data_IF_310848187861
#
_entry.id   IF_310848187861
#
_cell.length_a   1.000
_cell.length_b   1.000
_cell.length_c   1.000
_cell.angle_alpha   90.00
_cell.angle_beta   90.00
_cell.angle_gamma   90.00
#
_symmetry.space_group_name_H-M   'P 1'
#
loop_
_entity.id
_entity.type
_entity.pdbx_description
1 polymer ?
#
# COMPACT_ATOMS: atom_id res chain seq x y z
N UNK A 1 -3.59 -14.08 24.00
CA UNK A 1 -4.89 -13.24 23.90
C UNK A 1 -4.97 -12.34 21.99
N UNK A 2 -3.45 -12.53 21.27
CA UNK A 2 -3.11 -12.06 20.29
C UNK A 2 -3.75 -12.99 18.90
N UNK A 3 -4.98 -13.51 19.02
CA UNK A 3 -5.55 -13.88 18.00
C UNK A 3 -6.66 -13.57 17.68
N UNK A 4 -7.39 -13.67 16.52
CA UNK A 4 -8.63 -13.12 15.97
C UNK A 4 -9.64 -13.01 16.60
N UNK A 5 -9.66 -14.51 17.39
CA UNK A 5 -11.16 -15.11 18.43
C UNK A 5 -10.51 -14.20 19.68
N UNK A 6 -9.62 -14.11 20.02
CA UNK A 6 -9.12 -13.88 21.45
C UNK A 6 -9.09 -12.19 21.43
N UNK A 7 -9.14 -11.36 20.40
CA UNK A 7 -9.42 -9.81 20.69
C UNK A 7 -10.90 -9.79 20.29
N UNK A 8 -11.80 -10.51 19.84
CA UNK A 8 -13.38 -10.52 19.56
C UNK A 8 -13.74 -10.40 20.74
N UNK A 9 -13.07 -11.69 21.81
CA UNK A 9 -13.63 -11.59 23.15
C UNK A 9 -13.17 -10.56 23.60
N UNK A 10 -11.87 -9.85 24.18
CA UNK A 10 -11.32 -8.95 24.62
C UNK A 10 -12.58 -7.50 24.30
N UNK A 11 -12.86 -6.98 22.40
CA UNK A 11 -13.68 -6.57 22.25
C UNK A 11 -15.44 -6.29 23.27
N UNK A 12 -15.21 -7.50 23.25
CA UNK A 12 -16.65 -7.76 23.61
C UNK A 12 -16.54 -7.70 25.02
N UNK A 13 -15.73 -8.11 25.88
CA UNK A 13 -16.13 -7.58 27.56
C UNK A 13 -16.00 -6.56 27.53
N UNK A 14 -15.12 -5.63 26.87
CA UNK A 14 -14.89 -4.21 27.17
C UNK A 14 -16.16 -3.95 26.72
N UNK A 15 -16.83 -3.62 25.74
CA UNK A 15 -18.78 -3.42 25.83
C UNK A 15 -19.52 -3.54 26.35
N UNK A 16 -19.48 -4.66 27.12
CA UNK A 16 -20.30 -5.18 28.43
C UNK A 16 -19.93 -4.68 29.91
N UNK A 17 -18.43 -3.81 29.86
CA UNK A 17 -18.03 -3.56 30.98
C UNK A 17 -17.32 -4.38 31.75
N UNK A 18 -16.86 -5.65 31.38
CA UNK A 18 -16.44 -6.50 31.61
C UNK A 18 -14.82 -6.33 31.94
N UNK A 19 -14.23 -5.40 30.89
CA UNK A 19 -13.10 -5.26 31.06
C UNK A 19 -12.73 -4.21 30.88
N UNK A 20 -11.84 -3.04 31.14
CA UNK A 20 -11.39 -1.71 30.98
C UNK A 20 -10.67 -2.20 29.56
N UNK A 21 -10.84 -1.05 29.15
CA UNK A 21 -10.48 -0.84 27.81
C UNK A 21 -8.82 -0.87 27.66
N UNK A 22 -8.54 -0.30 28.33
CA UNK A 22 -6.99 0.00 28.89
C UNK A 22 -5.86 -1.62 28.84
N UNK A 23 -6.76 -2.11 29.34
CA UNK A 23 -6.38 -3.84 29.65
C UNK A 23 -6.00 -4.71 28.27
N UNK A 24 -7.26 -4.05 27.62
CA UNK A 24 -7.36 -4.61 25.88
C UNK A 24 -6.17 -4.33 25.12
N UNK A 25 -6.27 -3.11 25.25
CA UNK A 25 -5.28 -1.88 24.27
C UNK A 25 -4.24 -2.49 23.53
N UNK A 26 -3.33 -3.18 24.63
CA UNK A 26 -1.95 -4.24 24.20
C UNK A 26 -1.87 -5.13 23.23
N UNK A 27 -3.91 -5.61 23.20
CA UNK A 27 -4.00 -6.47 22.08
C UNK A 27 -4.38 -6.01 20.78
N UNK A 28 -4.74 -5.11 21.11
CA UNK A 28 -5.80 -4.70 19.86
C UNK A 28 -4.48 -3.73 19.31
N UNK A 29 -3.50 -2.86 19.80
CA UNK A 29 -2.55 -2.08 19.18
C UNK A 29 -1.85 -3.34 18.40
N UNK A 30 -1.83 -3.90 18.33
CA UNK A 30 -0.68 -5.10 17.59
C UNK A 30 -1.59 -6.31 17.37
N UNK A 31 -2.76 -5.38 16.14
CA UNK A 31 -3.43 -6.27 15.45
C UNK A 31 -3.07 -5.58 14.21
N UNK A 32 -2.33 -5.67 13.13
CA UNK A 32 -1.70 -4.99 11.71
C UNK A 32 -3.09 -4.86 11.07
N UNK A 33 -4.42 -4.95 11.30
CA UNK A 33 -5.36 -5.10 9.95
C UNK A 33 -5.22 -5.54 9.27
N UNK A 34 -4.28 -6.78 9.00
CA UNK A 34 -3.98 -7.27 7.95
C UNK A 34 -5.56 -7.90 6.96
N UNK A 35 -6.39 -8.12 7.45
CA UNK A 35 -7.58 -8.88 7.02
C UNK A 35 -7.41 -10.59 6.69
N UNK A 36 -6.76 -10.97 7.35
CA UNK A 36 -6.21 -12.30 6.48
C UNK A 36 -7.16 -13.22 7.38
N UNK A 37 -8.06 -12.93 8.40
CA UNK A 37 -8.95 -13.56 9.24
C UNK A 37 -10.18 -13.17 8.90
N UNK A 38 -10.64 -12.21 7.74
CA UNK A 38 -11.52 -12.58 7.09
C UNK A 38 -12.14 -13.55 6.22
N UNK A 39 -11.16 -13.62 5.27
CA UNK A 39 -10.79 -14.25 4.36
C UNK A 39 -10.70 -16.13 5.20
N UNK A 40 -10.19 -16.01 5.99
CA UNK A 40 -9.89 -17.80 6.75
C UNK A 40 -11.21 -17.99 7.52
N UNK A 41 -12.28 -17.37 7.39
CA UNK A 41 -13.32 -17.15 8.57
C UNK A 41 -14.16 -17.97 7.73
N UNK A 42 -14.06 -19.04 8.33
CA UNK A 42 -15.77 -20.25 7.17
C UNK A 42 -17.25 -19.46 7.94
N UNK A 43 -17.43 -18.72 9.24
CA UNK A 43 -18.81 -18.03 9.73
C UNK A 43 -18.63 -16.67 8.71
N UNK A 44 -17.96 -16.21 7.82
CA UNK A 44 -18.02 -14.93 7.37
C UNK A 44 -17.66 -13.68 8.38
N UNK A 45 -17.22 -13.80 9.54
CA UNK A 45 -17.43 -12.62 10.00
C UNK A 45 -16.65 -11.23 9.66
N UNK A 46 -17.02 -10.14 9.40
CA UNK A 46 -16.24 -8.67 9.02
C UNK A 46 -15.40 -8.30 10.16
N UNK A 47 -14.42 -8.67 10.24
CA UNK A 47 -13.39 -8.44 11.14
C UNK A 47 -12.89 -6.94 11.38
N UNK A 48 -13.22 -6.19 10.24
CA UNK A 48 -12.93 -4.70 10.00
C UNK A 48 -14.04 -3.54 10.61
N UNK A 49 -15.24 -4.34 10.85
CA UNK A 49 -16.61 -3.59 11.12
C UNK A 49 -16.23 -3.67 12.87
N UNK A 50 -15.68 -4.40 13.38
CA UNK A 50 -15.35 -4.38 14.67
C UNK A 50 -14.00 -4.24 15.71
N UNK A 51 -12.82 -4.20 14.43
CA UNK A 51 -11.75 -3.42 15.14
C UNK A 51 -11.36 -1.73 14.76
N UNK A 52 -11.90 -1.22 13.68
CA UNK A 52 -12.10 0.08 13.28
C UNK A 52 -12.68 0.79 14.28
N UNK A 53 -13.87 0.72 14.67
CA UNK A 53 -14.22 1.41 15.83
C UNK A 53 -13.59 1.16 16.77
N UNK A 54 -12.89 -0.04 17.58
CA UNK A 54 -12.52 -0.07 18.61
C UNK A 54 -11.19 0.60 18.66
N UNK A 55 -10.55 0.83 17.46
CA UNK A 55 -9.19 2.21 17.23
C UNK A 55 -9.45 3.41 17.67
N UNK A 56 -10.49 3.57 17.02
CA UNK A 56 -11.19 5.10 17.34
C UNK A 56 -11.28 5.46 19.06
N UNK A 57 -11.91 4.28 19.36
CA UNK A 57 -12.41 4.85 20.67
C UNK A 57 -10.80 4.25 21.47
N UNK A 58 -9.72 3.42 21.58
CA UNK A 58 -8.44 2.89 22.10
C UNK A 58 -7.87 4.96 21.60
N UNK A 59 -7.86 5.66 20.61
CA UNK A 59 -7.39 6.44 20.06
C UNK A 59 -8.00 7.38 20.99
N UNK A 60 -9.24 7.50 21.52
CA UNK A 60 -9.89 8.68 21.87
C UNK A 60 -9.52 8.83 23.61
N UNK A 61 -9.29 7.83 24.07
CA UNK A 61 -8.56 7.48 25.63
C UNK A 61 -7.35 7.54 25.79
N UNK A 62 -6.50 7.55 24.36
CA UNK A 62 -4.84 8.39 24.74
C UNK A 62 -4.81 9.27 25.51
N UNK A 63 -3.93 10.00 26.52
CA UNK A 63 -3.22 10.93 26.47
C UNK A 63 -3.37 11.86 25.45
N UNK A 64 -3.70 13.45 25.76
CA UNK A 64 -4.01 14.28 24.91
C UNK A 64 -2.49 14.45 24.07
N UNK A 65 -1.66 14.43 24.41
CA UNK A 65 -0.14 14.32 23.75
C UNK A 65 -0.18 13.13 22.90
N UNK A 66 -0.03 12.23 23.61
CA UNK A 66 -0.33 11.15 22.14
C UNK A 66 -1.04 11.23 20.98
N UNK A 67 -2.39 11.72 21.32
CA UNK A 67 -3.69 11.82 20.54
C UNK A 67 -2.87 12.97 19.22
N UNK A 68 -2.31 14.46 20.13
CA UNK A 68 -1.84 15.21 19.42
C UNK A 68 -0.99 14.95 18.48
N UNK A 69 0.25 13.84 18.84
CA UNK A 69 1.28 13.72 17.65
C UNK A 69 0.91 12.24 16.72
N UNK A 70 -0.05 11.89 17.13
CA UNK A 70 -0.93 11.34 15.96
C UNK A 70 -1.20 12.21 14.80
N UNK A 71 -2.26 12.96 15.47
CA UNK A 71 -3.03 13.56 14.29
C UNK A 71 -1.92 14.74 13.15
N UNK A 72 -0.85 15.12 14.11
CA UNK A 72 0.15 15.83 13.66
C UNK A 72 0.69 14.76 12.16
N UNK A 73 1.22 13.50 12.78
CA UNK A 73 1.86 12.47 12.16
C UNK A 73 1.04 12.44 10.66
N UNK A 74 -0.20 12.09 11.21
CA UNK A 74 -1.49 11.96 10.09
C UNK A 74 -1.32 12.54 9.22
N UNK A 75 -1.41 14.49 9.26
CA UNK A 75 -2.13 15.58 8.92
C UNK A 75 -0.31 15.29 8.10
N UNK A 76 0.64 15.18 8.51
CA UNK A 76 2.58 15.47 7.56
C UNK A 76 2.17 14.61 6.59
N UNK A 77 1.55 12.88 7.12
CA UNK A 77 2.08 12.09 5.41
C UNK A 77 0.70 11.94 4.42
N UNK A 78 -0.65 12.83 4.86
CA UNK A 78 -1.76 13.27 3.78
C UNK A 78 -1.15 14.13 3.22
N UNK A 79 -0.25 15.00 3.36
CA UNK A 79 -0.11 15.76 2.59
C UNK A 79 1.40 15.96 1.94
N UNK A 80 1.60 15.55 0.70
CA UNK A 80 2.53 15.26 -0.85
C UNK A 80 3.91 16.00 -0.02
N UNK A 81 3.63 17.52 -0.30
CA UNK A 81 4.58 18.62 0.37
C UNK A 81 4.82 18.32 1.66
N UNK A 82 3.85 18.40 3.09
CA UNK A 82 5.10 18.26 4.05
C UNK A 82 5.57 17.44 4.24
N UNK A 83 4.84 15.91 4.01
CA UNK A 83 5.48 14.90 3.74
C UNK A 83 7.18 14.70 3.14
N UNK A 84 7.12 15.14 1.85
CA UNK A 84 8.34 15.32 1.30
C UNK A 84 9.17 15.89 2.51
N UNK A 85 9.13 17.70 2.56
CA UNK A 85 10.02 18.15 3.42
C UNK A 85 10.37 17.36 5.11
N UNK A 86 9.38 16.93 5.20
CA UNK A 86 9.97 16.11 6.71
C UNK A 86 10.75 14.93 6.13
N UNK A 87 10.70 14.22 5.15
CA UNK A 87 11.28 13.11 4.56
C UNK A 87 12.41 13.63 4.07
N UNK A 88 13.14 14.78 3.48
CA UNK A 88 14.19 15.41 3.08
C UNK A 88 14.76 15.42 4.21
N UNK A 89 14.08 15.87 5.99
CA UNK A 89 14.80 16.47 6.53
C UNK A 89 15.34 15.15 7.47
N UNK A 90 14.03 13.95 7.37
CA UNK A 90 14.39 12.54 7.99
C UNK A 90 15.90 11.78 7.48
N UNK A 91 15.76 12.28 6.07
CA UNK A 91 16.97 11.18 5.01
C UNK A 91 18.00 11.69 5.89
N UNK A 92 18.49 13.07 5.88
CA UNK A 92 19.57 13.99 6.34
C UNK A 92 20.01 13.36 7.83
N UNK A 93 18.96 13.19 8.72
CA UNK A 93 19.26 12.83 9.66
C UNK A 93 19.23 11.07 10.17
N UNK A 94 19.21 10.32 9.57
CA UNK A 94 19.18 8.81 9.10
C UNK A 94 20.18 8.62 9.97
N UNK A 95 21.59 8.98 9.33
CA UNK A 95 22.84 8.80 10.88
C UNK A 95 22.59 8.60 12.28
N UNK A 96 21.65 9.26 12.63
CA UNK A 96 21.34 9.57 14.22
C UNK A 96 20.25 7.99 14.37
N UNK A 97 19.69 7.62 13.49
CA UNK A 97 18.51 6.41 13.93
C UNK A 97 18.64 5.32 14.90
N UNK A 98 20.38 5.00 14.94
CA UNK A 98 20.22 4.32 16.05
C UNK A 98 20.56 4.91 17.34
N UNK A 99 20.70 5.93 17.74
CA UNK A 99 20.53 6.67 18.67
C UNK A 99 18.80 7.23 19.34
N UNK A 100 17.91 7.11 18.42
CA UNK A 100 16.94 7.74 18.39
C UNK A 100 15.94 6.66 19.04
N UNK A 101 14.85 6.96 19.84
CA UNK A 101 13.84 5.95 20.24
C UNK A 101 13.39 5.02 19.21
N UNK A 102 13.07 4.13 19.47
CA UNK A 102 13.13 2.98 18.17
C UNK A 102 11.53 3.34 17.27
N UNK A 103 10.87 4.21 17.71
CA UNK A 103 9.92 4.45 16.75
C UNK A 103 10.13 5.49 15.85
N UNK A 104 11.07 6.22 16.36
CA UNK A 104 11.67 7.37 15.13
C UNK A 104 12.38 6.81 14.43
N UNK A 105 13.62 5.68 15.00
CA UNK A 105 14.65 5.18 14.43
C UNK A 105 13.63 4.01 13.37
N UNK A 106 13.26 3.71 13.40
CA UNK A 106 12.29 2.90 12.53
C UNK A 106 11.53 3.46 11.52
N UNK A 107 10.99 4.84 11.57
CA UNK A 107 10.34 5.92 10.73
C UNK A 107 11.45 6.12 9.79
N UNK A 108 12.27 6.35 10.62
CA UNK A 108 13.87 7.14 9.44
C UNK A 108 14.35 6.05 8.65
N UNK A 109 14.27 4.28 9.20
CA UNK A 109 14.66 3.57 8.46
C UNK A 109 14.02 3.10 6.67
N UNK A 110 12.97 3.71 7.12
CA UNK A 110 11.74 3.88 6.04
C UNK A 110 11.62 4.91 5.08
N UNK A 111 13.05 5.53 5.26
CA UNK A 111 12.90 6.48 4.29
C UNK A 111 13.96 6.13 3.38
N UNK A 112 14.24 6.59 1.83
CA UNK A 112 15.57 6.28 1.17
C UNK A 112 16.59 6.76 1.48
N UNK A 113 17.60 6.48 0.92
CA UNK A 113 18.84 7.10 1.01
C UNK A 113 18.70 8.58 0.29
N UNK A 114 18.35 9.05 -0.81
CA UNK A 114 17.77 9.71 -1.26
C UNK A 114 16.54 9.99 -1.52
N UNK A 115 15.70 10.93 -1.92
CA UNK A 115 14.33 11.27 -2.02
C UNK A 115 14.37 11.00 -3.89
N UNK A 116 13.43 10.56 -4.57
CA UNK A 116 13.31 10.84 -5.92
C UNK A 116 13.07 12.16 -6.01
N UNK A 117 13.15 12.77 -7.36
CA UNK A 117 12.85 14.09 -7.71
C UNK A 117 11.46 14.38 -7.70
N UNK A 118 10.75 15.60 -7.45
CA UNK A 118 9.76 15.66 -7.83
C UNK A 118 9.12 15.27 -9.13
N UNK A 119 8.30 14.55 -9.14
CA UNK A 119 7.60 14.15 -10.64
C UNK A 119 6.27 14.06 -10.56
N UNK A 120 5.86 15.47 -11.48
CA UNK A 120 4.18 15.93 -11.53
C UNK A 120 3.80 15.00 -12.57
N UNK A 121 2.81 13.95 -12.67
CA UNK A 121 2.23 13.42 -13.70
C UNK A 121 1.46 14.12 -14.93
N UNK A 122 1.30 14.17 -16.20
CA UNK A 122 1.06 14.73 -17.06
C UNK A 122 -0.96 14.69 -16.50
N UNK A 123 -1.67 15.85 -16.77
CA UNK A 123 -3.09 15.87 -16.36
C UNK A 123 -3.52 14.71 -17.22
N UNK A 124 -3.11 14.57 -18.42
CA UNK A 124 -3.62 13.79 -19.59
C UNK A 124 -2.93 13.27 -20.24
N UNK A 125 -3.09 11.49 -20.10
CA UNK A 125 -2.20 10.97 -21.07
C UNK A 125 -3.19 10.43 -22.06
N UNK A 126 -3.25 10.23 -23.52
CA UNK A 126 -4.55 9.58 -24.68
C UNK A 126 -3.40 7.83 -24.49
N UNK A 127 -4.59 7.73 -25.22
CA UNK A 127 -4.79 6.41 -25.46
C UNK A 127 -3.75 6.05 -26.65
N UNK A 128 -2.50 5.01 -26.32
CA UNK A 128 -2.16 4.33 -27.56
C UNK A 128 -2.85 3.02 -28.36
N UNK A 129 -3.14 3.39 -29.74
CA UNK A 129 -4.02 2.78 -30.79
C UNK A 129 -5.77 3.76 -30.12
N UNK A 130 -6.66 2.59 -30.99
CA UNK A 130 -7.83 2.39 -30.55
C UNK A 130 -8.27 2.57 -29.46
N UNK A 131 -9.12 3.75 -28.85
CA UNK A 131 -9.37 3.59 -27.31
C UNK A 131 -10.44 2.77 -27.18
N UNK A 132 -9.88 2.03 -25.91
CA UNK A 132 -10.95 0.76 -24.99
C UNK A 132 -11.44 1.68 -23.42
N UNK A 133 -10.72 2.41 -23.36
CA UNK A 133 -11.42 3.30 -21.98
C UNK A 133 -10.87 4.61 -21.87
N UNK A 134 -11.71 4.85 -20.83
CA UNK A 134 -11.19 6.13 -19.97
C UNK A 134 -11.19 6.14 -18.50
N UNK A 135 -9.63 6.64 -17.96
CA UNK A 135 -9.61 6.47 -16.55
C UNK A 135 -9.61 7.33 -15.43
N UNK A 136 -10.17 7.51 -14.64
CA UNK A 136 -9.02 8.46 -14.05
C UNK A 136 -8.09 7.78 -12.88
N UNK A 137 -7.01 8.62 -12.88
CA UNK A 137 -5.53 7.96 -12.19
C UNK A 137 -5.21 8.49 -10.62
N UNK A 138 -5.63 7.73 -9.26
CA UNK A 138 -4.80 7.81 -8.02
C UNK A 138 -3.45 8.02 -8.15
N UNK A 139 -2.66 9.27 -7.70
CA UNK A 139 -1.21 9.63 -7.52
C UNK A 139 -0.78 9.55 -5.96
N UNK A 140 -1.83 9.44 -4.97
CA UNK A 140 -1.30 8.84 -3.73
C UNK A 140 -0.55 9.51 -3.16
N UNK A 141 -0.58 9.92 -1.72
CA UNK A 141 0.41 11.26 -0.72
C UNK A 141 1.61 10.62 -0.66
N UNK A 142 1.81 9.49 0.00
CA UNK A 142 3.59 8.89 -0.02
C UNK A 142 3.99 8.30 -1.24
N UNK A 143 3.04 7.62 -2.22
CA UNK A 143 3.58 6.98 -3.36
C UNK A 143 4.19 8.42 -4.29
N UNK A 144 3.51 9.44 -4.47
CA UNK A 144 3.84 10.31 -4.92
C UNK A 144 5.45 10.91 -4.81
N UNK A 145 5.43 10.53 -3.35
CA UNK A 145 6.70 11.39 -2.80
C UNK A 145 8.09 10.12 -3.22
N UNK A 146 7.83 9.13 -2.35
CA UNK A 146 8.62 7.55 -2.01
C UNK A 146 9.01 6.60 -3.43
N UNK A 147 8.00 6.68 -4.44
CA UNK A 147 8.17 6.23 -5.45
C UNK A 147 7.02 7.21 -6.57
N UNK A 148 7.40 7.80 -7.46
CA UNK A 148 6.58 8.49 -8.30
C UNK A 148 6.96 8.15 -9.67
N UNK A 149 7.95 6.95 -9.67
CA UNK A 149 7.74 6.10 -11.12
C UNK A 149 6.74 5.42 -11.08
N UNK A 150 6.26 4.83 -9.83
CA UNK A 150 4.93 3.68 -10.38
C UNK A 150 3.84 4.42 -10.61
N UNK A 151 3.43 5.98 -10.60
CA UNK A 151 2.76 6.71 -11.49
C UNK A 151 2.68 6.74 -13.12
N UNK A 152 4.10 7.04 -13.18
CA UNK A 152 4.44 7.00 -14.47
C UNK A 152 4.56 5.80 -15.32
N UNK A 153 4.87 4.45 -14.31
CA UNK A 153 4.95 3.57 -15.31
C UNK A 153 3.07 3.05 -15.42
N UNK A 154 2.37 3.43 -13.88
CA UNK A 154 0.70 3.07 -14.89
C UNK A 154 0.05 3.60 -15.90
N UNK A 155 0.59 5.12 -15.87
CA UNK A 155 0.23 6.02 -17.19
C UNK A 155 0.74 4.94 -18.52
N UNK A 156 2.00 4.52 -18.56
CA UNK A 156 2.36 4.00 -19.52
C UNK A 156 2.13 2.67 -20.28
N UNK A 157 1.72 2.18 -19.22
CA UNK A 157 0.92 0.79 -19.37
C UNK A 157 -0.11 0.97 -19.70
N UNK A 158 -1.21 1.81 -19.19
CA UNK A 158 -3.00 2.12 -19.46
C UNK A 158 -2.55 2.61 -20.86
N UNK A 159 -1.91 3.82 -21.29
CA UNK A 159 -1.95 4.07 -22.61
C UNK A 159 -1.58 3.25 -23.33
N UNK A 160 -0.49 2.06 -23.49
CA UNK A 160 0.17 0.88 -24.02
C UNK A 160 -1.31 0.43 -24.54
N UNK A 161 -2.29 -0.18 -23.57
CA UNK A 161 -3.26 -0.68 -23.64
C UNK A 161 -4.92 -0.39 -23.97
N UNK A 162 -4.26 0.90 -24.62
CA UNK A 162 -6.02 1.70 -25.88
C UNK A 162 -6.31 2.64 -24.34
N UNK A 163 -5.55 2.89 -23.08
CA UNK A 163 -6.74 3.45 -21.88
C UNK A 163 -6.48 4.58 -22.33
N UNK A 164 -6.98 5.85 -22.31
CA UNK A 164 -7.48 7.38 -22.00
C UNK A 164 -6.88 7.20 -19.97
N UNK A 165 -5.88 8.37 -19.72
CA UNK A 165 -6.14 8.31 -18.49
C UNK A 165 -5.92 10.11 -17.98
N UNK A 166 -6.89 10.37 -16.95
CA UNK A 166 -6.60 11.42 -16.28
C UNK A 166 -6.05 11.54 -15.71
N UNK A 167 -5.52 12.50 -15.14
CA UNK A 167 -4.86 12.66 -13.74
C UNK A 167 -5.43 13.83 -12.73
N UNK A 168 -6.40 14.00 -12.33
CA UNK A 168 -7.29 15.12 -11.78
C UNK A 168 -5.91 15.79 -11.14
N UNK A 169 -6.12 17.16 -10.59
CA UNK A 169 -4.89 17.95 -9.75
C UNK A 169 -5.43 18.01 -8.63
N UNK A 170 -4.91 18.40 -7.33
CA UNK A 170 -5.68 18.79 -5.81
C UNK A 170 -6.25 17.31 -5.35
N UNK A 171 -5.81 16.20 -5.85
CA UNK A 171 -6.66 14.76 -5.29
C UNK A 171 -6.28 14.55 -3.76
N UNK A 172 -4.91 15.16 -3.33
CA UNK A 172 -5.11 14.80 -1.83
C UNK A 172 -4.61 13.48 -1.41
N UNK A 173 -5.20 13.11 -0.35
CA UNK A 173 -5.18 11.94 0.45
C UNK A 173 -6.29 11.14 0.30
N UNK A 174 -6.17 9.68 0.67
CA UNK A 174 -7.74 9.12 0.16
C UNK A 174 -7.97 8.78 1.89
N UNK A 175 -7.55 9.07 2.89
CA UNK A 175 -7.47 9.13 4.32
C UNK A 175 -7.56 7.68 4.77
N UNK A 176 -7.09 6.81 3.80
CA UNK A 176 -6.96 5.45 4.86
C UNK A 176 -6.46 5.24 5.87
N UNK A 177 -4.82 5.97 5.79
CA UNK A 177 -4.12 5.89 6.89
C UNK A 177 -4.70 6.35 8.31
N UNK A 178 -5.47 7.34 7.91
CA UNK A 178 -5.83 8.14 9.21
C UNK A 178 -6.99 6.95 9.74
N UNK A 179 -7.79 6.40 9.06
CA UNK A 179 -9.06 5.51 9.29
C UNK A 179 -8.21 4.39 9.89
N UNK A 180 -7.59 4.15 9.50
CA UNK A 180 -6.51 2.60 10.27
C UNK A 180 -6.09 2.81 11.37
N UNK A 181 -5.58 3.88 11.54
CA UNK A 181 -4.96 4.92 12.82
C UNK A 181 -6.19 4.98 13.86
N UNK A 182 -7.21 4.88 13.61
CA UNK A 182 -8.27 5.39 14.38
C UNK A 182 -8.69 6.96 14.50
N UNK A 183 -8.75 7.78 13.37
CA UNK A 183 -9.03 8.89 13.55
C UNK A 183 -10.08 8.93 11.96
N UNK A 184 -10.82 8.73 12.40
CA UNK A 184 -12.38 8.43 11.93
C UNK A 184 -12.46 9.93 11.15
N UNK A 185 -12.45 10.96 11.92
CA UNK A 185 -12.64 12.38 11.23
C UNK A 185 -12.40 12.85 10.30
N UNK A 186 -10.73 12.71 10.58
CA UNK A 186 -9.77 13.21 9.62
C UNK A 186 -9.99 12.02 8.63
N UNK A 187 -10.28 11.05 8.84
CA UNK A 187 -10.05 10.00 7.55
C UNK A 187 -11.52 10.19 6.65
N UNK A 188 -12.48 10.57 7.13
CA UNK A 188 -13.67 10.50 6.46
C UNK A 188 -13.76 12.01 6.00
N UNK A 189 -13.27 13.10 6.23
CA UNK A 189 -12.89 14.37 5.82
C UNK A 189 -11.96 13.98 4.67
N UNK A 190 -10.67 13.29 4.67
CA UNK A 190 -10.14 13.73 3.84
C UNK A 190 -10.28 12.57 2.00
N UNK A 191 -11.09 11.00 2.68
CA UNK A 191 -11.57 10.41 1.67
C UNK A 191 -13.02 11.43 1.19
N UNK A 192 -13.48 12.51 1.49
CA UNK A 192 -14.79 12.90 1.06
C UNK A 192 -14.30 14.17 -0.34
N UNK A 193 -13.27 14.60 0.25
CA UNK A 193 -12.38 15.36 -0.58
C UNK A 193 -11.74 15.07 -1.85
N UNK A 194 -11.09 14.08 -1.38
CA UNK A 194 -10.33 12.77 -2.55
C UNK A 194 -11.69 12.34 -3.23
N UNK A 195 -12.61 12.04 -3.33
CA UNK A 195 -13.79 11.74 -4.01
C UNK A 195 -14.19 12.75 -5.19
N UNK A 196 -14.51 13.82 -4.44
CA UNK A 196 -14.94 15.14 -5.42
C UNK A 196 -13.84 15.20 -6.70
N UNK A 197 -12.43 14.79 -5.97
CA UNK A 197 -11.60 15.24 -6.86
C UNK A 197 -11.40 14.55 -8.41
N UNK A 198 -12.59 13.17 -8.17
CA UNK A 198 -12.32 12.63 -9.45
C UNK A 198 -13.49 12.75 -10.26
N UNK A 199 -13.11 12.79 -12.04
CA UNK A 199 -14.60 13.04 -12.58
C UNK A 199 -15.76 12.19 -12.92
N UNK A 200 -16.79 12.29 -13.15
CA UNK A 200 -18.05 11.41 -13.38
C UNK A 200 -17.88 10.36 -15.05
N UNK A 201 -17.05 11.03 -15.75
CA UNK A 201 -17.18 10.84 -17.04
C UNK A 201 -16.07 9.85 -17.31
N UNK A 202 -15.51 8.96 -16.21
CA UNK A 202 -14.73 7.61 -16.48
C UNK A 202 -15.17 6.85 -16.51
N UNK A 203 -14.61 5.61 -16.83
CA UNK A 203 -14.82 4.05 -16.70
C UNK A 203 -14.67 3.41 -15.35
N UNK A 204 -13.50 4.24 -14.63
CA UNK A 204 -12.91 3.93 -13.23
C UNK A 204 -12.62 4.77 -12.81
N UNK A 205 -11.94 4.65 -11.75
CA UNK A 205 -10.48 5.57 -10.63
C UNK A 205 -9.73 4.70 -10.61
N UNK A 206 -8.63 4.54 -11.02
CA UNK A 206 -7.58 3.52 -11.27
C UNK A 206 -6.35 3.99 -9.33
N UNK A 207 -6.29 2.54 -8.96
CA UNK A 207 -5.62 2.44 -7.70
C UNK A 207 -4.36 1.87 -8.11
N UNK A 208 -2.98 2.43 -7.74
CA UNK A 208 -1.97 1.54 -7.22
C UNK A 208 -1.41 1.49 -6.03
N UNK A 209 -1.93 1.43 -4.97
CA UNK A 209 -1.61 1.09 -4.16
C UNK A 209 -2.76 0.46 -2.80
N UNK A 210 -2.95 -0.84 -3.08
CA UNK A 210 -4.15 -1.91 -2.70
C UNK A 210 -4.55 -1.16 -0.80
N UNK A 211 -3.82 -0.08 0.11
CA UNK A 211 -4.60 -0.13 1.15
C UNK A 211 -5.42 1.40 0.72
N UNK A 212 -5.25 2.20 0.03
CA UNK A 212 -5.61 2.85 -1.02
C UNK A 212 -7.09 2.77 -1.28
N UNK A 213 -6.91 1.81 -2.34
CA UNK A 213 -7.82 0.90 -2.94
C UNK A 213 -9.00 0.39 -2.10
N UNK A 214 -8.52 0.06 -1.22
CA UNK A 214 -9.25 -0.97 -0.66
C UNK A 214 -10.24 0.32 0.63
N UNK A 215 -10.01 1.36 0.89
CA UNK A 215 -10.56 1.86 1.42
C UNK A 215 -11.46 2.85 0.49
N UNK A 216 -10.79 3.38 -0.74
CA UNK A 216 -11.33 4.15 -1.35
C UNK A 216 -12.80 3.14 -2.45
N UNK A 217 -12.77 1.75 -2.38
CA UNK A 217 -13.94 0.80 -2.43
C UNK A 217 -14.99 1.18 -1.54
N UNK A 218 -14.56 1.39 0.14
CA UNK A 218 -15.38 1.80 0.99
C UNK A 218 -16.35 2.77 1.07
N UNK A 219 -15.50 3.75 0.53
CA UNK A 219 -15.51 5.13 0.78
C UNK A 219 -16.29 6.32 -0.46
N UNK A 220 -15.88 5.92 -1.72
CA UNK A 220 -15.82 6.38 -2.81
C UNK A 220 -17.42 6.58 -3.18
N UNK A 221 -17.68 7.43 -3.64
CA UNK A 221 -19.02 7.80 -3.77
C UNK A 221 -19.64 8.69 -5.01
N UNK A 222 -18.10 9.24 -5.58
CA UNK A 222 -18.44 9.75 -7.36
C UNK A 222 -18.98 8.95 -8.33
N UNK A 223 -19.77 7.79 -8.34
CA UNK A 223 -20.32 7.40 -9.59
C UNK A 223 -19.27 6.41 -10.04
N UNK A 224 -18.24 6.45 -10.37
CA UNK A 224 -17.45 5.72 -11.01
C UNK A 224 -16.52 4.46 -10.16
N UNK A 225 -16.83 3.26 -10.76
CA UNK A 225 -16.17 2.18 -9.87
C UNK A 225 -14.62 2.37 -9.47
N UNK A 226 -13.88 2.43 -8.15
CA UNK A 226 -12.78 2.14 -7.93
C UNK A 226 -11.66 0.66 -7.80
N UNK A 227 -11.23 0.67 -8.84
CA UNK A 227 -10.50 -0.57 -9.25
C UNK A 227 -8.80 -0.70 -8.97
N UNK A 228 -8.33 -1.31 -8.85
CA UNK A 228 -6.99 -1.74 -8.62
C UNK A 228 -5.99 -1.84 -9.88
N UNK A 229 -5.01 -1.16 -10.94
CA UNK A 229 -4.69 -1.37 -11.75
C UNK A 229 -4.41 -2.30 -12.32
N UNK A 230 -3.92 -3.57 -11.47
CA UNK A 230 -4.18 -4.97 -11.89
C UNK A 230 -5.77 -5.94 -12.35
N UNK A 231 -6.77 -5.57 -11.14
CA UNK A 231 -7.73 -5.82 -11.67
C UNK A 231 -8.21 -5.16 -12.77
N UNK A 232 -8.21 -4.02 -12.94
CA UNK A 232 -8.60 -3.07 -14.24
C UNK A 232 -8.02 -3.82 -15.66
N UNK A 233 -6.64 -3.66 -15.61
CA UNK A 233 -5.99 -4.59 -16.56
C UNK A 233 -6.44 -6.08 -16.93
N UNK A 234 -6.40 -6.86 -16.13
CA UNK A 234 -6.46 -8.30 -16.03
C UNK A 234 -8.21 -7.92 -16.71
N UNK A 235 -9.04 -7.35 -16.25
CA UNK A 235 -10.47 -7.61 -16.88
C UNK A 235 -10.69 -6.65 -18.49
N UNK A 236 -9.55 -5.57 -18.41
CA UNK A 236 -9.76 -5.23 -19.91
C UNK A 236 -8.98 -5.57 -20.93
N UNK A 237 -8.31 -7.03 -20.71
CA UNK A 237 -6.99 -7.79 -21.08
C UNK A 237 -6.29 -7.01 -21.88
N UNK A 238 -5.12 -7.32 -22.20
CA UNK A 238 -4.03 -7.12 -22.85
C UNK A 238 -3.76 -7.36 -24.43
N UNK A 239 -3.76 -6.06 -25.24
CA UNK A 239 -3.23 -5.71 -26.38
C UNK A 239 -2.08 -5.80 -26.73
N UNK A 240 -1.08 -5.13 -26.32
CA UNK A 240 0.12 -5.03 -26.33
C UNK A 240 1.12 -6.41 -25.74
N UNK A 241 1.92 -6.58 -26.39
CA UNK A 241 2.31 -7.63 -26.10
C UNK A 241 3.20 -7.27 -24.95
N UNK A 242 3.86 -8.24 -24.13
CA UNK A 242 4.69 -7.61 -23.11
C UNK A 242 5.75 -8.94 -23.14
N UNK A 243 7.40 -8.30 -23.21
CA UNK A 243 8.43 -9.17 -23.37
C UNK A 243 9.26 -8.12 -22.51
N UNK A 244 10.05 -8.70 -21.27
CA UNK A 244 11.76 -8.43 -20.96
C UNK A 244 12.56 -8.61 -22.22
N UNK A 245 13.51 -7.76 -22.17
CA UNK A 245 15.10 -7.51 -22.20
C UNK A 245 15.84 -8.97 -22.43
N UNK A 246 15.98 -9.39 -21.16
CA UNK A 246 16.69 -10.27 -20.45
C UNK A 246 15.66 -11.36 -19.67
N UNK A 247 15.95 -12.53 -19.31
CA UNK A 247 15.28 -13.67 -18.41
C UNK A 247 15.36 -12.77 -16.83
N UNK A 248 13.95 -13.20 -16.48
CA UNK A 248 13.83 -12.38 -14.83
C UNK A 248 13.24 -13.61 -14.46
N UNK A 249 13.55 -13.44 -12.85
CA UNK A 249 13.09 -14.69 -11.92
C UNK A 249 12.51 -13.35 -10.99
N UNK A 250 11.40 -13.48 -10.95
CA UNK A 250 10.58 -12.39 -9.92
C UNK A 250 9.57 -13.35 -9.05
N UNK A 251 9.20 -12.89 -7.47
CA UNK A 251 8.54 -13.52 -6.60
C UNK A 251 7.28 -12.39 -6.79
N UNK A 252 5.89 -13.03 -6.18
CA UNK A 252 4.69 -11.88 -6.03
C UNK A 252 4.50 -12.00 -4.77
N UNK A 253 4.52 -10.41 -3.88
CA UNK A 253 4.20 -10.54 -2.52
C UNK A 253 2.78 -10.29 -2.52
N UNK A 254 2.18 -10.87 -2.32
CA UNK A 254 0.36 -10.09 -1.86
C UNK A 254 0.47 -9.46 -0.69
N UNK A 255 -0.26 -8.21 -1.42
CA UNK A 255 -0.16 -6.74 -0.28
C UNK A 255 -1.72 -7.53 0.29
N UNK A 256 -1.81 -7.30 1.19
CA UNK A 256 -2.85 -8.09 2.44
C UNK A 256 -4.35 -7.57 2.15
N UNK A 257 -4.36 -6.03 1.92
CA UNK A 257 -5.56 -4.96 1.62
C UNK A 257 -5.92 -5.48 0.36
N UNK A 258 -5.42 -5.91 -0.90
CA UNK A 258 -5.27 -6.22 -2.35
C UNK A 258 -6.25 -7.34 -2.10
N UNK A 259 -4.96 -8.46 -1.03
CA UNK A 259 -5.50 -10.00 -1.35
C UNK A 259 -6.87 -10.54 -0.38
N UNK A 260 -6.71 -9.78 0.96
CA UNK A 260 -7.75 -10.02 1.80
C UNK A 260 -8.96 -8.83 1.64
N UNK A 261 -9.02 -7.47 1.45
CA UNK A 261 -9.49 -6.82 1.77
C UNK A 261 -10.22 -6.48 0.47
N UNK A 262 -9.79 -7.00 -0.60
CA UNK A 262 -10.35 -6.69 -2.08
C UNK A 262 -10.38 -7.79 -2.72
N UNK A 263 -9.65 -8.96 -2.16
CA UNK A 263 -10.21 -10.54 -2.95
C UNK A 263 -9.38 -10.58 -4.16
N UNK A 264 -8.25 -9.87 -4.47
CA UNK A 264 -7.77 -9.68 -6.14
C UNK A 264 -6.08 -10.49 -5.70
N UNK A 265 -6.39 -11.84 -6.13
CA UNK A 265 -5.28 -12.63 -6.01
C UNK A 265 -4.76 -12.86 -7.06
N UNK A 266 -5.61 -13.17 -8.31
CA UNK A 266 -5.14 -13.61 -9.27
C UNK A 266 -4.93 -13.17 -10.39
N UNK A 267 -5.48 -11.59 -10.42
CA UNK A 267 -5.38 -10.70 -11.52
C UNK A 267 -3.62 -10.19 -11.50
N UNK A 268 -3.15 -9.85 -10.49
CA UNK A 268 -1.70 -9.73 -10.82
C UNK A 268 -0.89 -11.04 -11.59
N UNK A 269 -1.22 -11.70 -10.70
CA UNK A 269 -0.50 -13.57 -11.46
C UNK A 269 -0.17 -13.46 -13.20
N UNK A 270 -1.47 -13.05 -13.16
CA UNK A 270 -2.25 -13.64 -14.93
C UNK A 270 -1.69 -12.51 -15.70
N UNK A 271 -1.46 -10.92 -14.85
CA UNK A 271 -0.98 -9.81 -15.98
C UNK A 271 0.66 -10.11 -16.01
N UNK A 272 1.35 -10.63 -14.84
CA UNK A 272 2.96 -10.79 -15.01
C UNK A 272 3.06 -12.37 -15.55
N UNK A 273 2.04 -13.53 -15.63
CA UNK A 273 2.72 -14.26 -16.35
C UNK A 273 2.66 -14.53 -17.63
N UNK A 274 1.78 -13.37 -18.12
CA UNK A 274 1.91 -13.18 -19.77
C UNK A 274 2.89 -12.31 -20.21
N UNK A 275 4.12 -11.68 -18.98
CA UNK A 275 5.55 -11.02 -19.74
C UNK A 275 6.12 -12.21 -20.04
N UNK A 276 6.38 -11.89 -21.65
CA UNK A 276 7.45 -12.99 -22.13
C UNK A 276 8.98 -13.09 -21.26
N UNK A 277 9.73 -13.89 -21.17
CA UNK A 277 11.44 -13.96 -20.25
C UNK A 277 10.97 -14.04 -18.82
N UNK A 278 9.71 -13.62 -18.41
CA UNK A 278 9.28 -13.87 -16.89
C UNK A 278 9.35 -15.08 -16.11
N UNK A 279 9.92 -15.07 -14.87
CA UNK A 279 9.86 -16.87 -14.67
C UNK A 279 9.06 -16.12 -13.19
N UNK A 280 7.74 -16.58 -12.29
CA UNK A 280 6.93 -16.30 -11.48
C UNK A 280 7.25 -17.02 -10.75
N UNK A 281 8.00 -17.07 -9.17
CA UNK A 281 8.70 -17.73 -8.20
C UNK A 281 7.81 -17.98 -7.25
N UNK A 282 6.88 -18.95 -6.57
CA UNK A 282 6.53 -18.60 -5.52
C UNK A 282 7.38 -18.69 -4.20
N UNK A 283 6.84 -17.46 -3.03
CA UNK A 283 7.44 -17.16 -1.76
C UNK A 283 6.76 -18.26 -0.80
N UNK A 284 7.56 -19.18 0.06
CA UNK A 284 6.86 -19.65 1.08
C UNK A 284 6.33 -18.17 2.26
N UNK A 285 5.50 -18.66 2.66
CA UNK A 285 4.43 -17.98 3.70
C UNK A 285 3.89 -16.60 2.64
N UNK A 286 3.33 -16.91 1.30
CA UNK A 286 3.13 -15.59 0.88
C UNK A 286 1.68 -14.71 1.43
N UNK A 287 1.10 -15.89 1.95
CA UNK A 287 -0.34 -14.32 2.84
C UNK A 287 0.21 -14.06 4.18
N UNK A 288 1.51 -14.07 4.56
CA UNK A 288 1.81 -13.56 5.85
C UNK A 288 2.08 -12.04 5.23
N UNK A 289 1.76 -11.02 6.04
CA UNK A 289 2.15 -9.90 6.03
C UNK A 289 3.21 -8.83 6.14
N UNK A 290 4.04 -8.11 5.30
CA UNK A 290 5.12 -7.42 5.55
C UNK A 290 5.90 -6.76 6.82
N UNK A 291 4.79 -6.64 7.50
CA UNK A 291 5.30 -5.78 8.48
C UNK A 291 4.64 -4.49 8.44
N UNK A 292 4.49 -3.83 7.55
CA UNK A 292 4.27 -2.13 7.10
C UNK A 292 3.11 -1.75 7.54
N UNK A 293 1.52 -2.09 7.53
CA UNK A 293 0.51 -1.92 8.07
C UNK A 293 0.14 -0.60 8.61
N UNK A 294 0.15 0.07 7.37
CA UNK A 294 -0.22 1.77 7.92
C UNK A 294 1.08 2.34 8.75
N UNK A 295 0.42 2.47 9.97
CA UNK A 295 1.58 3.51 11.15
C UNK A 295 2.48 1.93 12.05
N UNK A 296 1.56 0.65 11.71
CA UNK A 296 2.16 -0.75 12.55
C UNK A 296 3.81 -0.60 13.06
N UNK A 297 4.49 -0.22 11.81
CA UNK A 297 6.30 -0.32 11.57
C UNK A 297 6.71 0.99 12.30
N UNK A 298 5.81 1.59 12.77
CA UNK A 298 6.13 2.62 13.48
C UNK A 298 6.10 2.68 14.85
N UNK A 299 4.79 2.23 15.08
CA UNK A 299 3.82 1.93 16.38
C UNK A 299 4.63 0.55 17.23
N UNK A 300 4.90 -0.70 15.93
CA UNK A 300 5.32 -1.82 17.01
C UNK A 300 6.54 -1.96 16.28
N UNK A 301 7.53 -1.12 16.40
CA UNK A 301 8.83 -1.61 14.83
C UNK A 301 9.41 -2.91 15.51
N UNK A 302 9.43 -3.37 16.70
CA UNK A 302 10.27 -4.93 16.67
C UNK A 302 9.36 -5.97 15.72
N UNK A 303 8.08 -5.79 16.39
CA UNK A 303 6.84 -6.43 15.65
C UNK A 303 6.92 -7.02 14.17
N UNK A 304 6.94 -5.50 13.86
CA UNK A 304 7.15 -5.46 12.09
C UNK A 304 8.40 -5.69 11.45
N UNK A 305 9.80 -5.10 11.83
CA UNK A 305 11.25 -5.50 12.19
C UNK A 305 11.20 -7.52 12.08
N UNK A 306 10.54 -8.30 12.96
CA UNK A 306 10.52 -9.43 13.06
C UNK A 306 9.91 -9.97 11.81
N UNK A 307 8.42 -9.34 11.09
CA UNK A 307 8.06 -9.88 10.23
C UNK A 307 8.24 -9.83 8.89
N UNK A 308 8.97 -8.41 8.23
CA UNK A 308 9.94 -8.25 7.60
C UNK A 308 10.80 -8.90 7.28
N UNK A 309 11.22 -9.49 8.06
CA UNK A 309 12.83 -10.15 8.21
C UNK A 309 12.25 -11.86 7.73
N UNK A 310 11.52 -12.43 8.48
CA UNK A 310 11.04 -13.48 8.15
C UNK A 310 10.63 -13.66 6.54
N UNK A 311 10.07 -12.31 6.09
CA UNK A 311 9.15 -12.46 4.84
C UNK A 311 10.30 -11.91 3.43
N UNK A 312 11.39 -11.33 4.38
CA UNK A 312 12.94 -10.89 3.02
C UNK A 312 13.77 -11.89 3.19
N UNK A 313 13.54 -13.32 4.02
CA UNK A 313 14.42 -14.45 4.05
C UNK A 313 13.73 -15.29 3.01
N UNK A 314 12.40 -15.31 3.09
CA UNK A 314 11.58 -16.28 2.49
C UNK A 314 11.33 -15.71 1.05
N UNK A 315 11.47 -14.68 0.62
CA UNK A 315 11.69 -14.13 -0.50
C UNK A 315 13.28 -14.57 -1.22
N UNK A 316 14.17 -14.63 -0.21
CA UNK A 316 15.41 -14.55 -1.20
C UNK A 316 15.56 -16.11 -1.02
N UNK A 317 14.92 -16.89 -0.12
CA UNK A 317 15.36 -18.56 0.08
C UNK A 317 14.43 -19.11 -1.39
N UNK A 318 13.35 -18.43 -2.37
CA UNK A 318 12.84 -18.54 -3.56
C UNK A 318 13.77 -18.26 -4.75
N UNK A 319 14.98 -17.67 -4.77
CA UNK A 319 15.90 -17.63 -5.84
C UNK A 319 15.23 -16.26 -6.83
N UNK A 320 14.53 -15.02 -6.40
CA UNK A 320 14.20 -14.59 -7.39
C UNK A 320 14.81 -13.27 -7.01
N UNK A 321 15.50 -12.59 -7.81
CA UNK A 321 16.41 -11.63 -8.40
C UNK A 321 15.14 -9.84 -8.23
N UNK A 322 14.10 -10.45 -8.20
CA UNK A 322 12.76 -9.40 -7.86
C UNK A 322 11.90 -9.97 -6.91
N UNK A 323 11.58 -8.93 -6.09
CA UNK A 323 10.00 -9.01 -5.30
C UNK A 323 8.81 -8.05 -6.26
N UNK A 324 8.02 -8.38 -6.21
CA UNK A 324 7.29 -7.50 -6.91
C UNK A 324 6.02 -7.58 -5.91
N UNK A 325 4.99 -6.36 -5.52
CA UNK A 325 3.86 -6.11 -4.83
C UNK A 325 3.17 -4.99 -5.16
N UNK A 326 1.97 -5.04 -5.38
CA UNK A 326 0.92 -3.69 -5.52
C UNK A 326 0.30 -2.63 -4.58
N UNK A 327 1.92 -2.48 -3.73
CA UNK A 327 1.35 -1.55 -2.21
C UNK A 327 2.67 -0.82 -2.04
N UNK A 328 3.08 0.35 -2.07
CA UNK A 328 4.00 0.87 -1.56
C UNK A 328 4.79 1.05 -0.19
N UNK A 329 3.57 0.64 0.82
CA UNK A 329 3.87 0.24 2.04
C UNK A 329 4.56 -1.14 2.08
N UNK A 330 4.39 -1.81 1.77
CA UNK A 330 4.82 -3.09 1.51
C UNK A 330 6.35 -2.97 0.40
N UNK A 331 6.31 -2.42 -0.37
CA UNK A 331 7.51 -2.34 -1.27
C UNK A 331 8.68 -1.66 -0.28
N UNK A 332 7.96 -0.38 0.63
CA UNK A 332 9.39 0.32 1.54
C UNK A 332 9.84 -0.61 2.59
N UNK A 333 8.87 -1.28 3.20
CA UNK A 333 8.94 -2.36 4.57
C UNK A 333 10.24 -3.23 3.71
N UNK A 334 9.50 -3.99 2.65
CA UNK A 334 10.49 -5.03 2.54
C UNK A 334 11.92 -4.92 1.36
N UNK A 335 11.81 -3.65 1.23
CA UNK A 335 13.21 -3.44 0.89
C UNK A 335 14.44 -2.92 2.09
N UNK A 336 13.60 -2.18 2.83
CA UNK A 336 14.79 -2.19 4.42
C UNK A 336 14.84 -3.63 5.02
N UNK A 337 13.82 -4.60 4.83
CA UNK A 337 14.13 -5.59 5.45
C UNK A 337 15.20 -6.44 4.72
N UNK A 338 14.90 -6.51 3.46
CA UNK A 338 16.11 -6.93 2.78
C UNK A 338 17.39 -6.55 3.03
N UNK A 339 17.45 -5.19 2.66
CA UNK A 339 18.51 -4.66 2.96
C UNK A 339 19.30 -4.97 5.02
N UNK A 340 18.67 -4.95 5.25
CA UNK A 340 18.93 -5.37 6.77
C UNK A 340 19.22 -6.63 6.55
N UNK A 341 18.96 -7.54 6.31
CA UNK A 341 19.05 -9.21 5.91
C UNK A 341 20.39 -9.20 5.06
N UNK A 342 21.28 -8.21 4.28
CA UNK A 342 22.17 -8.44 3.40
C UNK A 342 21.79 -9.09 2.12
N UNK A 343 20.40 -9.12 2.01
CA UNK A 343 19.67 -9.44 0.52
C UNK A 343 19.84 -8.51 -0.85
N UNK A 344 20.32 -8.92 -1.71
CA UNK A 344 20.47 -8.15 -2.87
C UNK A 344 19.28 -8.02 -3.93
N UNK A 345 18.10 -8.84 -3.48
CA UNK A 345 16.75 -8.79 -4.41
C UNK A 345 15.97 -7.38 -4.45
N UNK A 346 15.61 -6.98 -5.43
CA UNK A 346 15.03 -6.03 -6.22
C UNK A 346 13.65 -5.91 -6.06
N UNK A 347 13.20 -4.60 -5.40
CA UNK A 347 11.88 -4.44 -5.36
C UNK A 347 10.98 -3.68 -6.50
N UNK A 348 9.85 -3.72 -7.14
CA UNK A 348 9.44 -3.73 -7.39
C UNK A 348 7.80 -3.20 -7.93
N UNK A 349 6.71 -2.15 -8.18
CA UNK A 349 5.48 -2.18 -8.58
C UNK A 349 4.96 -3.32 -9.24
N UNK A 350 3.86 -4.09 -9.28
CA UNK A 350 3.59 -4.64 -10.26
C UNK A 350 3.66 -3.79 -11.73
N UNK A 351 2.93 -2.78 -12.07
CA UNK A 351 3.00 -2.23 -12.77
C UNK A 351 4.24 -1.29 -13.69
N UNK A 352 5.09 -1.49 -12.55
CA UNK A 352 6.53 -1.23 -13.09
C UNK A 352 7.24 -2.44 -13.98
N UNK A 353 6.77 -3.57 -13.23
CA UNK A 353 7.29 -4.56 -14.14
C UNK A 353 6.59 -4.76 -15.28
N UNK A 354 5.21 -4.50 -15.08
CA UNK A 354 4.78 -4.59 -16.42
C UNK A 354 4.95 -3.49 -17.63
N UNK A 355 5.21 -2.27 -17.15
CA UNK A 355 6.17 -1.07 -17.98
C UNK A 355 7.70 -1.47 -18.41
N UNK A 356 8.26 -1.99 -17.25
CA UNK A 356 9.58 -2.90 -17.93
C UNK A 356 9.20 -3.68 -19.48
N UNK A 357 8.39 -4.64 -19.39
CA UNK A 357 8.16 -5.46 -20.71
C UNK A 357 7.66 -4.86 -21.37
N UNK A 358 6.96 -3.41 -22.05
CA UNK A 358 6.41 -2.66 -22.85
C UNK A 358 7.59 -2.81 -23.98
N UNK A 359 6.80 -2.59 -25.24
CA UNK A 359 7.89 -2.74 -26.60
C UNK A 359 8.62 -1.37 -26.41
N UNK A 360 9.94 -0.90 -27.04
CA UNK A 360 10.25 0.21 -27.19
C UNK A 360 10.99 0.71 -26.37
N UNK A 361 11.49 -0.14 -24.97
CA UNK A 361 12.14 0.39 -24.15
C UNK A 361 13.97 -0.16 -23.91
N UNK A 362 14.51 0.85 -24.40
CA UNK A 362 15.92 0.26 -23.75
C UNK A 362 16.44 0.02 -22.38
N UNK A 363 16.84 -0.81 -21.78
CA UNK A 363 16.61 -0.76 -20.23
C UNK A 363 17.39 0.68 -19.54
N UNK A 364 17.59 1.04 -18.58
CA UNK A 364 18.17 2.23 -17.84
C UNK A 364 19.48 2.06 -18.41
N UNK A 365 20.11 3.11 -18.90
CA UNK A 365 21.23 2.85 -18.66
C UNK A 365 22.26 3.37 -17.32
#
# INVERSE_FOLDING_TARGET
>A
MDSPRGRIVLMKEVLEGGLPLADAAPHLDRCLGCLACETACPSGVRYRDLIEPMREDLVAHRPAAARLHLKTLLRVMASPALFRAAAALGAGAKVLAPALPASIGAMLSLLPARLPAPDAPPAFTAARGPRRGRVALMTGCVQSVLRPAVTNAALRVLAAQGVEVVVPPGQGCCGALARHAGDHDQGTALAAAHAASFPADVDAVIATAAGCGSSMKDTHTSGAPVLDVCEYLDRLGLVTPLALSAPLRAAYQDACHLAHAQQITAAPRRLLGAIDRLTLVSIADSGLCCGSAGLYNVEQPALAAALGRRKADAVAASGAAMVVSANIGCLTQLGVALAAAGHTVQTAHAVELLAMALPGRRGPQ
#
